data_IF_330532842462
#
_entry.id   IF_330532842462
#
_cell.length_a   1.000
_cell.length_b   1.000
_cell.length_c   1.000
_cell.angle_alpha   90.00
_cell.angle_beta   90.00
_cell.angle_gamma   90.00
#
_symmetry.space_group_name_H-M   'P 1'
#
loop_
_entity.id
_entity.type
_entity.pdbx_description
1 polymer ?
#
# COMPACT_ATOMS: atom_id res chain seq x y z
N UNK A 1 17.60 -7.92 35.33
CA UNK A 1 17.47 -6.32 36.10
C UNK A 1 16.64 -5.74 34.43
N UNK A 2 15.92 -5.40 35.10
CA UNK A 2 15.27 -4.45 34.13
C UNK A 2 16.23 -3.17 33.45
N UNK A 3 16.59 -2.86 32.31
CA UNK A 3 17.18 -2.13 31.63
C UNK A 3 16.76 -0.58 32.14
N UNK A 4 17.37 -0.13 32.10
CA UNK A 4 18.08 1.36 33.06
C UNK A 4 16.86 2.23 31.98
N UNK A 5 16.60 2.43 30.81
CA UNK A 5 16.00 3.06 30.26
C UNK A 5 14.78 3.08 30.02
N UNK A 6 14.39 1.63 30.28
CA UNK A 6 12.61 1.26 30.69
C UNK A 6 12.17 2.35 31.71
N UNK A 7 12.78 2.14 32.70
CA UNK A 7 12.62 2.73 34.37
C UNK A 7 12.68 3.96 34.52
N UNK A 8 13.64 4.78 33.13
CA UNK A 8 13.31 6.23 32.56
C UNK A 8 12.14 6.72 31.91
N UNK A 9 11.91 5.75 31.21
CA UNK A 9 10.62 5.88 30.21
C UNK A 9 9.45 5.85 31.22
N UNK A 10 9.09 4.74 31.86
CA UNK A 10 8.52 4.70 33.07
C UNK A 10 8.07 6.10 33.85
N UNK A 11 9.21 6.41 34.44
CA UNK A 11 8.98 7.94 34.82
C UNK A 11 9.09 9.39 34.35
N UNK A 12 9.55 9.57 33.24
CA UNK A 12 9.13 10.24 31.92
C UNK A 12 7.53 10.21 32.09
N UNK A 13 7.07 9.04 31.30
CA UNK A 13 5.62 9.13 31.68
C UNK A 13 4.88 8.30 32.03
N UNK A 14 4.21 8.32 33.87
CA UNK A 14 3.65 7.17 34.58
C UNK A 14 2.57 6.71 33.98
N UNK A 15 2.18 6.81 33.29
CA UNK A 15 0.65 6.83 32.35
C UNK A 15 0.76 5.43 31.51
N UNK A 16 2.05 5.79 30.41
CA UNK A 16 2.31 4.64 29.69
C UNK A 16 2.48 3.45 29.89
N UNK A 17 1.90 2.73 28.90
CA UNK A 17 1.42 1.13 29.11
C UNK A 17 2.67 0.59 28.26
N UNK A 18 3.40 0.15 28.88
CA UNK A 18 4.96 -0.72 28.38
C UNK A 18 4.65 -2.30 28.01
N UNK A 19 5.06 -3.01 27.17
CA UNK A 19 5.32 -4.29 27.44
C UNK A 19 6.41 -4.46 27.16
N UNK A 20 7.41 -5.98 27.69
CA UNK A 20 8.82 -6.26 27.74
C UNK A 20 8.48 -7.28 27.90
N UNK A 21 7.88 -8.35 27.45
CA UNK A 21 7.55 -9.76 27.51
C UNK A 21 8.22 -10.13 26.05
N UNK A 22 9.19 -11.53 26.15
CA UNK A 22 9.58 -11.83 24.86
C UNK A 22 8.92 -11.82 23.51
N UNK A 23 7.27 -12.67 23.45
CA UNK A 23 6.29 -12.67 22.45
C UNK A 23 6.03 -11.29 22.03
N UNK A 24 5.58 -10.35 23.11
CA UNK A 24 5.12 -9.01 22.66
C UNK A 24 6.19 -8.90 21.91
N UNK A 25 7.20 -7.90 22.28
CA UNK A 25 9.03 -7.58 21.51
C UNK A 25 8.67 -8.19 20.36
N UNK A 26 8.74 -9.95 19.91
CA UNK A 26 8.70 -10.41 18.99
C UNK A 26 7.38 -9.90 17.96
N UNK A 27 6.02 -9.99 18.56
CA UNK A 27 5.12 -9.73 17.63
C UNK A 27 5.25 -7.90 16.84
N UNK A 28 5.62 -7.34 18.01
CA UNK A 28 5.32 -6.09 17.61
C UNK A 28 6.74 -5.12 16.73
N UNK A 29 7.73 -5.84 17.08
CA UNK A 29 9.19 -5.30 16.60
C UNK A 29 9.46 -6.26 14.97
N UNK A 30 8.48 -6.50 14.72
CA UNK A 30 8.25 -7.19 12.85
C UNK A 30 7.12 -6.68 12.26
N UNK A 31 7.08 -7.04 11.16
CA UNK A 31 6.02 -6.57 10.18
C UNK A 31 5.59 -7.86 9.16
N UNK A 32 4.77 -7.49 8.14
CA UNK A 32 4.77 -8.72 7.60
C UNK A 32 5.94 -9.65 6.70
N UNK A 33 6.93 -8.92 6.27
CA UNK A 33 7.88 -9.63 5.63
C UNK A 33 8.33 -10.68 6.41
N UNK A 34 8.45 -10.56 7.74
CA UNK A 34 9.38 -11.69 8.78
C UNK A 34 10.41 -12.30 8.02
N UNK A 35 11.53 -11.05 7.74
CA UNK A 35 12.64 -10.97 6.66
C UNK A 35 13.86 -10.87 8.16
N UNK A 36 13.48 -9.85 9.21
CA UNK A 36 14.39 -9.72 10.47
C UNK A 36 13.88 -10.32 11.75
N UNK A 37 14.86 -10.70 12.63
CA UNK A 37 14.56 -11.04 13.73
C UNK A 37 14.62 -9.52 14.69
N UNK A 38 12.98 -9.74 15.46
CA UNK A 38 13.00 -8.50 16.34
C UNK A 38 13.34 -8.39 17.53
N UNK A 39 14.52 -7.26 17.71
CA UNK A 39 14.73 -7.08 18.79
C UNK A 39 14.72 -5.68 19.47
N UNK A 40 13.19 -4.69 19.84
CA UNK A 40 13.06 -3.94 20.13
C UNK A 40 13.71 -4.07 21.66
N UNK A 41 13.59 -2.79 21.91
CA UNK A 41 14.33 -2.55 23.65
C UNK A 41 12.69 -2.68 24.44
N UNK A 42 11.53 -2.30 23.78
CA UNK A 42 10.26 -2.30 24.32
C UNK A 42 9.46 -1.96 23.45
N UNK A 43 8.40 -2.14 23.81
CA UNK A 43 6.58 -1.70 23.45
C UNK A 43 6.22 -0.53 24.05
N UNK A 44 6.44 1.06 23.53
CA UNK A 44 4.95 2.14 24.65
C UNK A 44 4.11 2.11 23.35
N UNK A 45 2.71 1.89 24.14
CA UNK A 45 1.61 1.71 23.96
C UNK A 45 0.75 3.21 24.40
N UNK A 46 0.91 4.19 23.84
CA UNK A 46 0.33 5.78 23.83
C UNK A 46 -1.45 5.51 23.90
N UNK A 47 -2.18 6.13 25.09
CA UNK A 47 -3.57 6.94 24.48
C UNK A 47 -3.67 7.99 24.20
N UNK A 48 -2.73 8.50 23.95
CA UNK A 48 -2.49 9.92 24.38
C UNK A 48 -1.94 10.45 23.40
N UNK A 49 -2.15 12.35 23.24
CA UNK A 49 -1.09 12.70 22.07
C UNK A 49 0.29 13.27 23.15
N UNK A 50 -0.13 13.61 24.44
CA UNK A 50 0.51 13.81 25.37
C UNK A 50 1.44 12.86 25.90
N UNK A 51 1.33 11.55 25.79
CA UNK A 51 2.10 10.40 26.30
C UNK A 51 2.78 10.44 24.72
N UNK A 52 2.27 9.93 23.52
CA UNK A 52 3.64 9.91 22.41
C UNK A 52 4.29 11.50 22.16
N UNK A 53 3.83 12.65 23.00
CA UNK A 53 4.71 13.55 23.20
C UNK A 53 5.91 13.58 24.26
N UNK A 54 5.55 13.04 25.33
CA UNK A 54 6.40 12.30 26.27
C UNK A 54 7.53 11.06 25.73
N UNK A 55 7.07 10.57 24.98
CA UNK A 55 7.95 9.40 24.56
C UNK A 55 9.18 9.87 23.88
N UNK A 56 8.45 10.61 22.43
CA UNK A 56 9.40 11.48 21.76
C UNK A 56 10.40 12.60 22.11
N UNK A 57 9.92 13.20 23.32
CA UNK A 57 11.03 14.00 24.69
C UNK A 57 12.24 12.94 25.09
N UNK A 58 11.26 12.16 25.91
CA UNK A 58 12.09 11.25 26.84
C UNK A 58 13.43 10.35 25.64
N UNK A 59 13.04 9.84 24.37
CA UNK A 59 13.93 9.22 23.20
C UNK A 59 14.42 10.24 22.96
N UNK A 60 14.47 11.86 22.88
CA UNK A 60 15.83 13.38 22.47
C UNK A 60 16.25 13.21 23.54
N UNK A 61 16.26 12.84 24.65
CA UNK A 61 17.21 12.86 25.83
C UNK A 61 18.15 11.35 25.98
N UNK A 62 17.62 10.66 25.94
CA UNK A 62 18.05 9.29 25.81
C UNK A 62 18.73 8.61 24.60
N UNK A 63 18.73 9.13 23.95
CA UNK A 63 19.25 9.11 22.33
C UNK A 63 18.89 7.79 21.47
N UNK A 64 17.65 7.35 22.59
CA UNK A 64 16.94 5.80 21.97
C UNK A 64 16.01 6.02 20.67
N UNK A 65 16.67 5.30 19.40
CA UNK A 65 15.16 5.71 18.85
C UNK A 65 14.25 5.18 18.59
N UNK A 66 13.37 5.33 17.40
CA UNK A 66 11.83 4.94 17.92
C UNK A 66 11.59 4.46 16.38
N UNK A 67 10.98 3.57 16.52
CA UNK A 67 9.85 2.67 15.57
C UNK A 67 8.20 3.24 16.00
N UNK A 68 7.51 3.87 14.75
CA UNK A 68 6.17 4.17 15.24
C UNK A 68 5.83 2.82 14.68
N UNK A 69 4.70 2.46 14.50
CA UNK A 69 3.69 1.07 14.01
C UNK A 69 2.42 1.18 14.31
N UNK A 70 1.53 0.75 13.21
CA UNK A 70 0.48 0.67 13.05
C UNK A 70 -0.14 -0.43 13.05
N UNK A 71 -0.47 -1.24 12.09
CA UNK A 71 -1.08 -2.41 12.20
C UNK A 71 -0.04 -3.39 11.24
N UNK A 72 1.13 -3.12 11.30
CA UNK A 72 2.14 -3.84 11.34
C UNK A 72 1.68 -5.08 9.35
N UNK A 73 1.07 -4.59 9.08
CA UNK A 73 0.73 -5.51 7.53
C UNK A 73 1.75 -4.89 6.55
N UNK A 74 2.20 -4.17 6.45
CA UNK A 74 3.48 -3.55 5.50
C UNK A 74 4.40 -4.77 4.75
N UNK A 75 4.89 -4.28 3.43
CA UNK A 75 5.42 -5.78 2.98
C UNK A 75 7.08 -4.99 2.92
N UNK A 76 7.42 -3.56 3.50
CA UNK A 76 8.90 -3.41 2.99
C UNK A 76 9.86 -3.23 4.29
N UNK A 77 9.15 -3.37 5.54
CA UNK A 77 10.27 -3.55 6.87
C UNK A 77 10.21 -2.26 7.16
N UNK A 78 8.75 -1.57 7.21
CA UNK A 78 8.93 -0.12 7.41
C UNK A 78 8.70 -0.32 9.42
N UNK A 79 7.33 -1.22 9.56
CA UNK A 79 7.77 -0.94 10.96
C UNK A 79 8.34 -2.19 11.86
N UNK A 80 9.54 -2.08 10.74
CA UNK A 80 10.27 -3.58 12.16
C UNK A 80 11.93 -2.97 13.17
N UNK A 81 11.84 -3.16 14.24
CA UNK A 81 12.29 -2.80 14.91
C UNK A 81 13.31 -4.10 15.31
N UNK A 82 14.73 -3.98 14.87
CA UNK A 82 15.96 -5.03 14.87
C UNK A 82 17.29 -4.65 15.71
N UNK A 83 17.60 -3.38 16.39
CA UNK A 83 18.60 -2.65 16.77
C UNK A 83 18.39 -2.08 18.01
N UNK A 84 17.47 -2.29 18.95
CA UNK A 84 17.34 -1.94 20.24
C UNK A 84 16.61 -0.71 20.56
N UNK A 85 15.36 -0.20 19.25
CA UNK A 85 14.74 0.80 19.14
C UNK A 85 13.29 0.43 19.62
N UNK A 86 13.05 1.54 20.55
CA UNK A 86 11.39 1.56 21.34
C UNK A 86 10.51 1.38 19.89
N UNK A 87 9.68 0.42 20.18
CA UNK A 87 8.23 0.57 19.33
C UNK A 87 7.17 1.68 19.75
N UNK A 88 6.78 2.83 19.12
CA UNK A 88 5.60 3.22 19.54
C UNK A 88 4.29 2.45 18.64
N UNK A 89 4.05 1.58 19.22
CA UNK A 89 2.50 1.32 18.71
C UNK A 89 1.13 2.13 18.70
N UNK A 90 0.23 2.88 18.03
CA UNK A 90 -0.38 3.35 18.27
C UNK A 90 -1.79 3.03 18.33
N UNK A 91 -1.80 1.36 18.56
CA UNK A 91 -3.17 0.61 18.45
C UNK A 91 -4.30 1.50 19.50
N UNK A 92 -3.70 2.11 20.73
CA UNK A 92 -4.51 2.51 21.78
C UNK A 92 -5.20 3.78 21.50
N UNK A 93 -5.11 4.18 20.32
CA UNK A 93 -5.25 5.56 19.59
C UNK A 93 -6.16 5.28 18.26
N UNK A 94 -7.39 4.78 18.39
CA UNK A 94 -8.37 4.01 17.95
C UNK A 94 -9.63 4.13 17.57
N UNK A 95 -9.94 5.55 17.50
CA UNK A 95 -11.25 6.84 17.63
C UNK A 95 -11.62 7.11 16.83
N UNK A 96 -12.83 7.41 16.43
CA UNK A 96 -13.49 8.34 15.40
C UNK A 96 -13.70 9.22 16.45
N UNK A 97 -13.02 10.87 16.46
CA UNK A 97 -13.50 12.16 16.98
C UNK A 97 -14.28 13.15 16.84
N UNK A 98 -14.31 13.52 15.69
CA UNK A 98 -15.06 14.71 15.01
C UNK A 98 -15.72 14.60 13.58
N UNK A 99 -16.88 14.46 13.11
CA UNK A 99 -17.73 14.24 11.92
C UNK A 99 -18.02 16.19 11.80
N UNK A 100 -17.46 16.53 11.08
CA UNK A 100 -18.28 17.48 10.12
C UNK A 100 -19.02 17.38 8.77
N UNK A 101 -20.54 17.53 9.13
CA UNK A 101 -21.37 17.19 7.98
C UNK A 101 -20.93 18.61 6.73
N UNK A 102 -20.53 19.73 7.03
CA UNK A 102 -20.30 20.54 5.99
C UNK A 102 -19.59 20.17 4.96
N UNK A 103 -18.09 20.05 5.80
CA UNK A 103 -16.76 19.84 4.90
C UNK A 103 -16.95 18.28 4.58
N UNK A 104 -17.80 17.34 4.74
CA UNK A 104 -18.00 15.89 4.69
C UNK A 104 -16.38 15.28 5.24
N UNK A 105 -15.69 15.60 6.39
CA UNK A 105 -14.88 15.39 7.07
C UNK A 105 -14.73 14.93 8.31
N UNK A 106 -14.06 13.83 8.10
CA UNK A 106 -14.17 12.84 9.83
C UNK A 106 -12.73 12.50 10.13
N UNK A 107 -12.42 13.42 11.67
CA UNK A 107 -11.07 13.45 12.77
C UNK A 107 -11.20 11.74 13.25
N UNK A 108 -10.24 11.31 13.47
CA UNK A 108 -9.71 10.11 13.69
C UNK A 108 -8.27 9.81 14.21
N UNK A 109 -7.82 8.98 15.46
CA UNK A 109 -6.73 8.89 15.33
C UNK A 109 -6.14 8.14 15.05
N UNK A 110 -4.51 7.54 14.28
CA UNK A 110 -4.08 7.51 13.42
C UNK A 110 -3.87 5.74 14.11
N UNK A 111 -3.78 5.08 14.85
CA UNK A 111 -4.29 3.84 15.49
C UNK A 111 -5.45 3.29 14.91
N UNK A 112 -6.66 3.73 14.66
CA UNK A 112 -7.55 3.23 14.02
C UNK A 112 -7.44 2.30 12.82
N UNK A 113 -8.25 1.25 12.85
CA UNK A 113 -8.25 0.40 11.39
C UNK A 113 -9.29 0.87 10.47
N UNK A 114 -8.54 0.96 9.34
CA UNK A 114 -9.36 1.27 7.88
C UNK A 114 -10.48 0.95 8.13
N UNK A 115 -11.18 -0.34 8.20
CA UNK A 115 -12.48 -0.71 8.58
C UNK A 115 -13.24 -0.35 9.32
N UNK A 116 -12.98 0.06 10.59
CA UNK A 116 -13.33 1.09 11.19
C UNK A 116 -13.37 2.89 10.85
N UNK A 117 -12.73 2.96 9.82
CA UNK A 117 -12.87 4.48 9.52
C UNK A 117 -14.02 4.04 8.45
N UNK A 118 -13.88 2.80 7.66
CA UNK A 118 -14.97 2.81 6.85
C UNK A 118 -16.29 3.07 7.50
N UNK A 119 -16.66 2.45 8.78
CA UNK A 119 -17.51 2.20 9.31
C UNK A 119 -18.21 3.20 9.22
N UNK A 120 -17.36 4.03 10.65
CA UNK A 120 -17.69 5.43 10.84
C UNK A 120 -18.17 6.27 9.82
N UNK A 121 -17.58 6.31 8.76
CA UNK A 121 -17.99 6.71 7.12
C UNK A 121 -19.29 6.77 6.70
N UNK A 122 -20.02 5.28 7.21
CA UNK A 122 -21.15 4.83 6.69
C UNK A 122 -22.24 5.36 7.50
N UNK A 123 -22.35 5.53 8.95
CA UNK A 123 -22.20 5.41 9.90
C UNK A 123 -23.17 7.17 9.57
N UNK A 124 -22.64 7.81 8.29
CA UNK A 124 -23.63 9.15 8.24
C UNK A 124 -23.34 9.09 6.45
N UNK A 125 -23.66 7.86 6.11
CA UNK A 125 -24.16 7.90 4.64
C UNK A 125 -22.73 8.36 3.85
N UNK A 126 -21.91 8.33 3.81
CA UNK A 126 -20.26 8.70 3.45
C UNK A 126 -19.91 7.53 3.16
N UNK A 127 -19.01 7.39 2.30
CA UNK A 127 -17.21 6.76 2.33
C UNK A 127 -16.17 7.44 2.11
N UNK A 128 -15.73 6.46 3.27
CA UNK A 128 -13.83 7.24 2.90
C UNK A 128 -13.69 5.71 1.83
N UNK A 129 -13.35 6.51 0.51
CA UNK A 129 -13.08 5.53 -0.66
C UNK A 129 -11.59 4.90 -0.85
N UNK A 130 -10.71 5.09 -0.12
CA UNK A 130 -9.35 4.44 0.08
C UNK A 130 -9.50 2.63 0.34
N UNK A 131 -9.32 1.99 -0.10
CA UNK A 131 -9.81 0.43 0.03
C UNK A 131 -8.48 -0.37 -0.37
N UNK A 132 -8.48 -1.47 0.49
CA UNK A 132 -7.40 -2.47 0.20
C UNK A 132 -7.69 -3.78 1.15
N UNK A 133 -6.87 -5.18 0.39
CA UNK A 133 -7.34 -6.20 1.38
C UNK A 133 -7.02 -6.50 3.08
N UNK A 134 -5.60 -5.38 3.37
CA UNK A 134 -5.18 -5.42 4.57
C UNK A 134 -6.02 -4.23 5.62
N UNK A 135 -7.49 -4.15 5.44
CA UNK A 135 -8.31 -3.13 5.71
C UNK A 135 -9.06 -3.68 7.23
N UNK A 136 -9.00 -4.74 7.74
CA UNK A 136 -8.98 -5.30 9.08
C UNK A 136 -8.32 -5.18 10.32
N UNK A 137 -6.88 -5.18 9.40
CA UNK A 137 -5.79 -4.71 10.38
C UNK A 137 -4.81 -3.65 10.13
N UNK A 138 -4.76 -3.04 8.69
CA UNK A 138 -4.04 -1.60 8.58
C UNK A 138 -4.42 -0.68 9.24
N UNK A 139 -3.86 0.17 9.82
CA UNK A 139 -4.64 1.87 10.29
C UNK A 139 -4.36 2.92 9.74
N UNK A 140 -5.17 3.81 9.92
CA UNK A 140 -5.11 5.26 8.97
C UNK A 140 -3.92 6.34 9.07
N UNK A 141 -3.09 5.60 10.11
CA UNK A 141 -1.56 6.52 10.24
C UNK A 141 -0.86 5.52 9.48
N UNK A 142 -0.62 4.15 9.59
CA UNK A 142 0.03 3.61 8.74
C UNK A 142 -0.28 3.73 7.26
N UNK A 143 -1.51 3.60 6.79
CA UNK A 143 -1.70 4.03 5.12
C UNK A 143 -1.53 5.61 4.85
N UNK A 144 -1.33 6.12 5.66
CA UNK A 144 -1.14 7.70 5.66
C UNK A 144 0.48 7.60 5.49
N UNK A 145 1.54 7.30 6.05
CA UNK A 145 2.69 7.12 5.85
C UNK A 145 3.31 6.30 5.10
N UNK A 146 2.58 5.35 4.66
CA UNK A 146 2.95 4.87 3.21
C UNK A 146 2.05 5.28 1.77
N UNK A 147 2.02 6.17 1.95
CA UNK A 147 0.38 7.08 0.96
C UNK A 147 -0.25 5.47 0.55
N UNK A 148 -0.48 4.91 1.34
CA UNK A 148 -1.05 3.67 0.47
C UNK A 148 -2.04 4.00 -0.69
N UNK A 149 -2.58 2.54 -1.69
CA UNK A 149 -3.67 2.70 -2.71
C UNK A 149 -4.51 1.35 -2.59
N UNK A 150 -4.92 0.51 -3.67
CA UNK A 150 -5.58 -0.14 -3.81
C UNK A 150 -6.17 -0.20 -5.28
N UNK A 151 -7.58 -0.90 -5.56
CA UNK A 151 -7.90 -1.38 -6.44
C UNK A 151 -8.46 -0.05 -7.10
N UNK A 152 -9.26 0.48 -6.29
CA UNK A 152 -10.03 1.66 -6.91
C UNK A 152 -9.00 2.97 -7.07
N UNK A 153 -7.93 3.35 -7.10
CA UNK A 153 -6.72 4.21 -7.13
C UNK A 153 -7.46 4.84 -8.47
N UNK A 154 -7.54 4.09 -9.74
CA UNK A 154 -8.02 4.86 -10.75
C UNK A 154 -9.37 5.76 -10.48
N UNK A 155 -10.19 5.65 -10.07
CA UNK A 155 -11.48 6.36 -10.10
C UNK A 155 -10.84 7.43 -8.37
N UNK A 156 -10.11 7.17 -6.89
CA UNK A 156 -10.54 7.84 -6.17
C UNK A 156 -8.84 8.28 -5.89
N UNK A 157 -7.73 7.67 -6.56
CA UNK A 157 -6.72 8.02 -5.99
C UNK A 157 -5.85 7.59 -5.16
N UNK A 158 -4.95 7.28 -4.59
CA UNK A 158 -4.48 7.14 -3.60
C UNK A 158 -4.77 8.13 -1.53
N UNK A 159 -4.43 7.71 -1.06
CA UNK A 159 -4.64 8.39 0.32
C UNK A 159 -4.18 9.80 0.56
N UNK A 160 -3.51 10.14 0.06
CA UNK A 160 -2.72 11.61 -0.22
C UNK A 160 -3.92 12.96 -0.87
N UNK A 161 -4.49 12.09 -1.33
CA UNK A 161 -5.96 12.91 -2.01
C UNK A 161 -7.37 13.20 -1.06
N UNK A 162 -6.78 12.36 0.00
CA UNK A 162 -8.48 12.04 0.82
C UNK A 162 -7.98 12.40 2.82
N UNK A 163 -6.73 13.31 2.75
CA UNK A 163 -6.07 13.46 4.11
C UNK A 163 -6.26 15.33 3.60
N UNK A 164 -7.11 15.46 4.37
CA UNK A 164 -7.41 17.30 4.88
C UNK A 164 -6.26 17.66 5.86
N UNK A 165 -6.24 17.30 6.82
CA UNK A 165 -5.36 17.78 8.03
C UNK A 165 -4.58 16.41 8.49
N UNK A 166 -3.52 17.06 9.60
CA UNK A 166 -3.25 15.98 10.77
C UNK A 166 -2.33 16.92 11.79
N UNK A 167 -2.61 15.86 12.71
CA UNK A 167 -1.55 16.43 13.32
C UNK A 167 -0.66 15.07 13.42
N UNK A 168 0.69 15.69 13.96
CA UNK A 168 1.96 15.18 13.83
C UNK A 168 2.95 15.37 14.99
N UNK A 169 3.13 14.61 15.82
CA UNK A 169 4.42 14.62 16.98
C UNK A 169 5.87 14.77 16.06
N UNK A 170 6.42 15.47 16.29
CA UNK A 170 8.23 15.74 15.82
C UNK A 170 8.82 14.83 16.79
N UNK A 171 10.53 14.70 16.13
CA UNK A 171 11.16 14.08 16.73
C UNK A 171 11.69 14.91 18.12
N UNK A 172 11.67 15.81 18.01
CA UNK A 172 11.44 16.91 19.55
C UNK A 172 10.54 16.71 20.63
N UNK A 173 9.30 15.97 19.77
CA UNK A 173 7.88 15.68 21.00
C UNK A 173 7.18 16.92 20.92
N UNK A 174 7.06 18.41 19.73
CA UNK A 174 5.92 19.49 19.79
C UNK A 174 5.47 18.77 18.53
N UNK A 175 3.85 19.24 19.21
CA UNK A 175 3.02 18.74 17.85
C UNK A 175 2.89 19.39 17.27
N UNK A 176 3.00 19.75 16.39
CA UNK A 176 1.74 20.00 14.53
C UNK A 176 0.91 19.77 14.11
N UNK A 177 0.10 21.23 13.90
CA UNK A 177 -1.39 20.77 13.78
C UNK A 177 -1.22 21.37 11.92
N UNK A 178 -1.20 20.38 10.74
CA UNK A 178 -1.27 20.82 9.32
C UNK A 178 -1.91 20.57 9.25
N UNK A 179 -2.50 22.24 8.17
CA UNK A 179 -3.81 22.37 7.11
C UNK A 179 -5.10 22.29 8.02
N UNK A 180 -5.04 21.85 9.05
CA UNK A 180 -6.48 21.72 10.01
C UNK A 180 -7.74 21.69 9.03
N UNK A 181 -7.75 21.02 8.20
CA UNK A 181 -9.05 20.83 7.10
C UNK A 181 -9.33 21.62 6.11
N UNK A 182 -8.67 22.91 5.86
CA UNK A 182 -9.03 23.87 5.15
C UNK A 182 -8.70 23.38 3.58
N UNK A 183 -9.99 23.99 2.92
CA UNK A 183 -9.62 23.46 1.29
C UNK A 183 -8.88 24.37 0.36
N UNK A 184 -8.66 25.31 1.02
CA UNK A 184 -8.02 26.53 0.20
C UNK A 184 -6.76 27.33 1.44
N UNK A 185 -5.92 26.79 1.21
CA UNK A 185 -4.53 27.03 2.31
C UNK A 185 -3.21 27.76 1.39
N UNK A 186 -2.94 28.58 0.77
CA UNK A 186 -1.52 28.95 0.30
C UNK A 186 -0.90 29.90 1.27
N UNK A 187 -0.93 29.66 2.68
CA UNK A 187 -0.06 30.33 3.47
C UNK A 187 1.07 29.70 3.88
N UNK A 188 2.31 29.52 2.77
CA UNK A 188 3.56 28.87 2.74
C UNK A 188 3.57 27.22 2.93
N UNK A 189 4.67 26.05 3.36
CA UNK A 189 4.89 25.36 2.15
C UNK A 189 4.32 23.87 3.39
N UNK A 190 3.24 23.12 2.52
CA UNK A 190 2.25 22.63 3.14
C UNK A 190 3.14 21.22 3.99
N UNK A 191 3.55 21.20 4.49
CA UNK A 191 4.33 19.84 5.35
C UNK A 191 3.59 18.54 5.63
N UNK A 192 1.89 18.76 5.56
CA UNK A 192 1.55 17.45 5.24
C UNK A 192 1.62 16.90 4.32
N UNK A 193 2.00 17.51 3.03
CA UNK A 193 2.56 16.72 2.01
C UNK A 193 4.19 16.11 1.54
N UNK A 194 4.74 16.56 2.63
CA UNK A 194 6.02 15.56 3.26
C UNK A 194 5.78 14.70 3.74
N UNK A 195 4.46 14.81 5.03
CA UNK A 195 4.41 13.32 5.80
C UNK A 195 3.55 12.36 5.24
N UNK A 196 2.96 12.36 4.44
CA UNK A 196 2.41 11.63 3.62
C UNK A 196 3.14 10.36 2.77
N UNK A 197 3.39 9.67 2.97
CA UNK A 197 4.18 8.69 2.49
C UNK A 197 5.79 8.69 2.85
N UNK A 198 6.28 9.50 4.32
CA UNK A 198 7.21 9.92 4.55
C UNK A 198 7.64 8.18 5.40
N UNK A 199 6.85 7.40 5.56
CA UNK A 199 7.42 5.94 6.21
C UNK A 199 7.41 6.08 7.53
N UNK A 200 6.87 7.46 8.32
CA UNK A 200 7.49 7.58 9.73
C UNK A 200 8.77 7.91 10.15
N UNK A 201 9.64 8.45 9.16
CA UNK A 201 10.89 9.08 9.14
C UNK A 201 10.59 10.81 9.48
N UNK A 202 9.50 11.21 9.39
CA UNK A 202 9.64 12.35 9.36
C UNK A 202 8.91 13.17 11.19
N UNK A 203 8.39 11.90 11.12
CA UNK A 203 7.02 12.16 12.56
C UNK A 203 6.51 11.41 12.75
N UNK A 204 5.83 11.10 13.84
CA UNK A 204 4.07 10.44 14.42
C UNK A 204 3.27 11.05 14.26
N UNK A 205 2.77 10.51 12.83
CA UNK A 205 1.33 10.94 12.87
C UNK A 205 0.58 10.52 14.17
N UNK A 206 -0.60 11.15 14.61
CA UNK A 206 -1.25 10.88 15.80
C UNK A 206 -2.56 10.95 15.43
N UNK A 207 -3.64 11.97 14.93
CA UNK A 207 -4.39 12.34 14.10
C UNK A 207 -4.27 12.73 13.00
N UNK A 208 -5.47 12.33 11.85
CA UNK A 208 -5.53 12.79 10.41
C UNK A 208 -7.21 13.27 10.42
N UNK A 209 -7.59 14.52 9.94
CA UNK A 209 -8.77 14.42 9.07
C UNK A 209 -8.87 14.11 7.86
N UNK A 210 -9.56 13.12 7.68
CA UNK A 210 -10.00 12.58 6.46
C UNK A 210 -11.24 12.86 5.76
N UNK A 211 -10.94 13.05 4.79
CA UNK A 211 -12.40 13.46 3.69
C UNK A 211 -13.32 12.65 2.91
N UNK A 212 -14.64 12.57 3.19
CA UNK A 212 -15.19 11.30 2.61
C UNK A 212 -15.90 12.17 1.04
N UNK A 213 -16.21 11.52 1.04
CA UNK A 213 -17.76 11.12 -0.55
C UNK A 213 -18.65 10.51 -0.88
N UNK A 214 -20.07 10.92 -1.31
CA UNK A 214 -21.30 10.08 -1.75
C UNK A 214 -20.17 8.36 -1.79
N UNK A 215 -21.46 7.41 -1.52
CA UNK A 215 -20.94 6.16 -1.93
C UNK A 215 -20.95 6.11 -3.35
N UNK A 216 -20.12 5.28 -4.18
CA UNK A 216 -20.37 5.01 -5.81
C UNK A 216 -22.03 4.72 -6.06
N UNK A 217 -21.98 5.06 -7.27
CA UNK A 217 -23.33 4.38 -7.75
C UNK A 217 -23.04 3.02 -8.09
N UNK A 218 -24.22 2.40 -8.36
CA UNK A 218 -24.51 1.08 -8.70
C UNK A 218 -23.79 1.12 -9.52
N UNK A 219 -22.71 -0.18 -9.72
CA UNK A 219 -21.50 -0.82 -10.75
C UNK A 219 -21.83 -1.77 -11.37
N UNK A 220 -21.16 -2.14 -12.33
CA UNK A 220 -21.30 -3.47 -13.31
C UNK A 220 -19.82 -4.08 -13.18
N UNK A 221 -19.73 -5.33 -13.14
CA UNK A 221 -18.44 -5.73 -12.96
C UNK A 221 -18.18 -6.43 -14.51
N UNK A 222 -17.46 -6.38 -15.03
CA UNK A 222 -17.14 -7.36 -16.64
C UNK A 222 -15.66 -7.98 -15.71
N UNK A 223 -15.87 -9.14 -16.72
CA UNK A 223 -14.32 -10.53 -16.64
C UNK A 223 -14.26 -10.42 -18.18
N UNK A 224 -12.65 -10.11 -18.93
CA UNK A 224 -12.84 -10.09 -20.17
C UNK A 224 -11.46 -11.44 -20.70
N UNK A 225 -11.66 -11.97 -21.17
CA UNK A 225 -10.36 -12.69 -21.70
C UNK A 225 -10.04 -12.04 -22.85
N UNK A 226 -7.98 -11.37 -22.49
CA UNK A 226 -7.65 -11.04 -23.64
C UNK A 226 -6.83 -11.80 -24.34
N UNK A 227 -6.54 -11.87 -25.27
CA UNK A 227 -5.56 -13.16 -26.30
C UNK A 227 -3.56 -12.57 -26.25
N UNK A 228 -3.82 -11.30 -26.09
CA UNK A 228 -2.40 -11.13 -25.76
C UNK A 228 -2.23 -9.56 -24.71
N UNK A 229 -0.57 -9.28 -24.17
CA UNK A 229 -0.79 -8.60 -23.27
C UNK A 229 -0.72 -7.10 -24.73
N UNK A 230 -0.11 -7.01 -25.69
CA UNK A 230 -0.04 -6.00 -26.40
C UNK A 230 -1.28 -4.93 -26.30
N UNK A 231 -2.47 -5.92 -26.83
CA UNK A 231 -3.64 -5.38 -26.94
C UNK A 231 -4.44 -4.80 -25.54
N UNK A 232 -4.01 -5.33 -24.71
CA UNK A 232 -4.57 -5.25 -23.03
C UNK A 232 -4.86 -3.56 -23.14
N UNK A 233 -4.15 -2.87 -23.29
CA UNK A 233 -4.29 -1.36 -23.42
C UNK A 233 -4.76 -0.68 -24.59
N UNK A 234 -4.98 -1.77 -25.39
CA UNK A 234 -6.29 -0.97 -26.46
C UNK A 234 -8.23 -0.99 -25.73
N UNK A 235 -7.66 -2.18 -25.03
CA UNK A 235 -9.30 -2.88 -24.40
C UNK A 235 -9.07 -1.54 -23.02
N UNK A 236 -8.25 -1.24 -22.70
CA UNK A 236 -8.08 -0.32 -21.24
C UNK A 236 -8.77 1.06 -22.10
N UNK A 237 -7.97 1.55 -23.46
CA UNK A 237 -8.37 3.03 -23.87
C UNK A 237 -10.12 2.80 -24.20
N UNK A 238 -10.72 1.57 -24.71
CA UNK A 238 -11.46 1.58 -25.39
C UNK A 238 -12.81 1.54 -24.25
N UNK A 239 -12.72 0.80 -23.25
CA UNK A 239 -13.28 1.49 -21.81
C UNK A 239 -13.48 2.80 -21.43
N UNK A 240 -12.30 3.04 -20.95
CA UNK A 240 -12.05 4.25 -20.44
C UNK A 240 -12.26 6.12 -21.50
N UNK A 241 -12.48 5.64 -22.51
CA UNK A 241 -12.90 6.71 -23.35
C UNK A 241 -14.81 6.86 -23.32
N UNK A 242 -15.04 5.77 -23.05
CA UNK A 242 -16.55 5.18 -23.18
C UNK A 242 -17.40 5.43 -21.97
N UNK A 243 -16.79 4.99 -20.47
CA UNK A 243 -16.98 4.68 -19.13
C UNK A 243 -16.55 5.74 -18.09
N UNK A 244 -17.03 5.52 -16.98
CA UNK A 244 -16.30 5.74 -15.64
C UNK A 244 -15.95 4.66 -14.63
N UNK A 245 -14.55 4.21 -15.14
CA UNK A 245 -14.22 2.90 -14.63
C UNK A 245 -14.17 3.01 -12.98
N UNK A 246 -14.31 2.76 -12.24
CA UNK A 246 -14.15 2.15 -10.95
C UNK A 246 -12.56 1.63 -10.83
N UNK A 247 -12.65 0.36 -11.58
CA UNK A 247 -11.37 -0.08 -11.21
C UNK A 247 -10.72 -1.14 -12.77
N UNK A 248 -9.69 -1.21 -13.07
CA UNK A 248 -8.79 -1.94 -14.04
C UNK A 248 -8.12 -2.40 -14.15
N UNK A 249 -8.22 -3.86 -13.34
CA UNK A 249 -7.08 -4.75 -13.07
C UNK A 249 -7.24 -6.02 -13.85
N UNK A 250 -6.15 -6.60 -14.19
CA UNK A 250 -5.31 -7.58 -15.00
C UNK A 250 -4.87 -8.88 -14.23
N UNK A 251 -4.91 -10.07 -14.66
CA UNK A 251 -4.19 -10.95 -14.26
C UNK A 251 -3.45 -12.27 -15.67
N UNK A 252 -2.83 -13.57 -15.21
CA UNK A 252 -2.16 -14.19 -16.03
C UNK A 252 -3.25 -15.23 -15.75
N UNK A 253 -3.42 -16.34 -16.76
CA UNK A 253 -3.51 -17.74 -16.76
C UNK A 253 -3.22 -18.77 -15.54
N UNK A 254 -1.67 -18.32 -15.06
CA UNK A 254 -0.97 -18.99 -14.08
C UNK A 254 -1.73 -18.84 -12.96
N UNK A 255 -2.22 -16.98 -12.97
CA UNK A 255 -2.59 -16.28 -11.57
C UNK A 255 -4.01 -16.93 -10.99
N UNK A 256 -4.82 -17.29 -12.86
CA UNK A 256 -6.26 -17.58 -12.46
C UNK A 256 -6.26 -19.43 -12.06
N UNK A 257 -5.05 -20.35 -12.22
CA UNK A 257 -5.02 -21.39 -12.16
C UNK A 257 -4.85 -21.58 -10.53
N UNK A 258 -3.62 -20.63 -9.88
CA UNK A 258 -3.77 -20.99 -8.24
C UNK A 258 -5.07 -20.80 -7.55
N UNK A 259 -5.58 -19.42 -8.32
CA UNK A 259 -7.53 -19.28 -7.78
C UNK A 259 -8.25 -20.14 -7.61
N UNK A 260 -8.12 -21.20 -8.45
CA UNK A 260 -9.13 -22.37 -9.26
C UNK A 260 -8.86 -23.21 -7.99
N UNK A 261 -7.70 -23.85 -8.14
CA UNK A 261 -6.90 -24.42 -7.11
C UNK A 261 -7.65 -24.06 -5.66
N UNK A 262 -7.52 -23.11 -5.18
CA UNK A 262 -8.46 -22.38 -4.28
C UNK A 262 -9.61 -22.87 -3.79
N UNK A 263 -10.56 -23.28 -4.80
CA UNK A 263 -12.05 -23.15 -4.79
C UNK A 263 -12.72 -22.00 -5.71
N UNK A 264 -12.24 -21.27 -6.27
CA UNK A 264 -12.83 -20.49 -7.38
C UNK A 264 -12.91 -21.27 -8.44
N UNK A 265 -14.68 -21.08 -8.94
CA UNK A 265 -15.05 -21.48 -10.12
C UNK A 265 -14.73 -20.69 -11.73
N UNK A 266 -14.04 -21.42 -12.90
CA UNK A 266 -13.37 -20.91 -14.29
C UNK A 266 -14.75 -20.25 -14.88
N UNK A 267 -14.03 -18.78 -15.28
CA UNK A 267 -15.51 -18.08 -15.37
C UNK A 267 -15.25 -17.98 -16.74
N UNK A 268 -14.91 -18.99 -17.78
CA UNK A 268 -15.13 -19.67 -19.05
C UNK A 268 -14.36 -20.89 -19.39
N UNK A 269 -14.88 -21.69 -20.34
CA UNK A 269 -14.70 -23.19 -20.38
C UNK A 269 -13.53 -23.24 -20.87
N UNK A 270 -12.85 -22.07 -21.95
CA UNK A 270 -11.06 -22.27 -22.58
C UNK A 270 -10.31 -21.21 -21.78
N UNK A 271 -9.18 -21.69 -21.65
CA UNK A 271 -8.64 -21.01 -20.86
C UNK A 271 -7.35 -19.78 -21.82
N UNK A 272 -7.93 -18.51 -21.23
CA UNK A 272 -6.94 -17.40 -21.91
C UNK A 272 -5.60 -16.99 -21.42
N UNK A 273 -4.51 -16.39 -22.23
CA UNK A 273 -3.40 -15.95 -21.43
C UNK A 273 -3.70 -15.34 -20.51
N UNK A 274 -4.77 -13.84 -20.60
CA UNK A 274 -4.80 -12.80 -19.78
C UNK A 274 -6.13 -12.95 -19.31
N UNK A 275 -6.71 -12.22 -18.31
CA UNK A 275 -7.91 -11.63 -17.85
C UNK A 275 -7.59 -9.89 -17.24
N UNK A 276 -8.87 -9.39 -17.85
CA UNK A 276 -9.25 -8.35 -17.22
C UNK A 276 -10.39 -7.98 -16.31
N UNK A 277 -10.75 -7.87 -14.90
CA UNK A 277 -11.56 -7.28 -14.27
C UNK A 277 -11.80 -5.79 -14.45
N UNK A 278 -12.77 -5.46 -14.80
CA UNK A 278 -13.27 -3.53 -15.03
C UNK A 278 -14.53 -3.63 -14.02
N UNK A 279 -14.72 -2.22 -13.11
CA UNK A 279 -15.42 -2.03 -12.43
C UNK A 279 -15.76 -0.71 -13.10
N UNK A 280 -17.49 -0.52 -13.40
CA UNK A 280 -17.21 0.88 -13.84
C UNK A 280 -19.05 1.26 -13.34
N UNK A 281 -19.35 2.70 -13.15
CA UNK A 281 -20.78 3.06 -12.87
C UNK A 281 -21.85 2.25 -14.14
N UNK A 282 -23.07 2.06 -13.13
CA UNK A 282 -24.34 1.33 -14.05
C UNK A 282 -25.46 1.72 -13.48
N UNK A 283 -25.38 2.80 -13.59
CA UNK A 283 -27.07 3.62 -13.10
C UNK A 283 -28.27 3.95 -13.76
N UNK A 284 -27.58 3.54 -15.47
CA UNK A 284 -28.61 3.58 -16.27
C UNK A 284 -28.61 3.04 -17.46
N UNK A 285 -29.18 2.89 -18.41
CA UNK A 285 -29.35 2.13 -19.55
C UNK A 285 -28.69 2.39 -20.69
N UNK A 286 -28.03 4.15 -20.49
CA UNK A 286 -27.33 4.66 -21.12
C UNK A 286 -25.64 4.01 -21.16
N UNK A 287 -25.30 3.67 -19.90
CA UNK A 287 -23.84 3.12 -19.55
C UNK A 287 -23.62 1.94 -19.60
N UNK A 288 -24.59 1.11 -19.38
CA UNK A 288 -24.51 -0.07 -20.01
C UNK A 288 -24.52 -0.40 -21.26
N UNK A 289 -25.21 0.50 -22.20
CA UNK A 289 -25.47 0.04 -23.81
C UNK A 289 -23.91 0.45 -24.59
N UNK A 290 -22.77 1.44 -23.29
CA UNK A 290 -21.86 2.14 -23.91
C UNK A 290 -21.08 1.08 -23.06
N UNK A 291 -21.67 0.18 -22.19
CA UNK A 291 -20.21 -0.70 -21.94
C UNK A 291 -20.14 -2.02 -22.68
N UNK A 292 -21.18 -2.49 -23.24
CA UNK A 292 -21.76 -3.92 -24.27
C UNK A 292 -20.72 -2.90 -25.74
N UNK A 293 -21.32 -1.83 -25.94
CA UNK A 293 -20.86 -1.39 -27.40
C UNK A 293 -18.95 -0.77 -27.35
N UNK A 294 -18.54 -1.19 -25.96
CA UNK A 294 -16.81 -1.08 -26.15
C UNK A 294 -16.48 -2.44 -25.67
N UNK A 295 -17.13 -3.19 -25.21
CA UNK A 295 -16.97 -4.95 -25.83
C UNK A 295 -17.14 -5.44 -27.03
N UNK A 296 -18.03 -4.61 -27.48
CA UNK A 296 -18.17 -4.84 -28.70
C UNK A 296 -17.16 -5.06 -30.02
N UNK A 297 -16.72 -3.60 -29.30
CA UNK A 297 -15.71 -3.36 -30.93
C UNK A 297 -14.31 -3.76 -30.47
N UNK A 298 -14.15 -4.07 -29.10
CA UNK A 298 -12.61 -4.92 -28.72
C UNK A 298 -13.13 -6.40 -29.08
N UNK A 299 -14.09 -7.20 -29.01
CA UNK A 299 -14.50 -8.12 -29.73
C UNK A 299 -14.43 -8.40 -31.31
N UNK A 300 -15.00 -6.75 -32.01
CA UNK A 300 -14.65 -6.82 -33.37
C UNK A 300 -13.03 -6.52 -33.56
N UNK A 301 -12.47 -6.07 -32.88
CA UNK A 301 -10.78 -6.08 -33.41
C UNK A 301 -10.30 -6.88 -33.08
N UNK A 302 -10.50 -8.12 -32.29
CA UNK A 302 -9.87 -9.01 -31.59
C UNK A 302 -8.82 -8.83 -30.67
N UNK A 303 -9.13 -7.56 -29.96
CA UNK A 303 -8.66 -7.81 -28.27
C UNK A 303 -9.04 -8.36 -27.38
N UNK A 304 -10.28 -9.16 -27.60
CA UNK A 304 -11.07 -9.65 -26.73
C UNK A 304 -11.83 -11.30 -27.36
N UNK A 305 -11.60 -11.96 -27.01
CA UNK A 305 -11.76 -13.21 -27.10
C UNK A 305 -13.24 -13.73 -26.20
N UNK A 306 -12.87 -13.50 -25.43
CA UNK A 306 -14.96 -14.03 -24.61
C UNK A 306 -15.14 -12.67 -23.58
N UNK A 307 -15.87 -12.36 -23.00
CA UNK A 307 -16.88 -11.85 -21.53
C UNK A 307 -17.55 -11.64 -20.84
N UNK A 308 -17.48 -11.68 -19.93
CA UNK A 308 -18.96 -12.04 -18.72
C UNK A 308 -18.83 -10.85 -18.33
N UNK A 309 -20.46 -10.36 -17.92
CA UNK A 309 -20.54 -9.47 -17.03
C UNK A 309 -22.00 -9.33 -15.82
N UNK A 310 -21.54 -9.13 -14.95
CA UNK A 310 -22.30 -9.23 -14.27
C UNK A 310 -23.98 -8.73 -13.92
N UNK A 311 -24.74 -9.44 -13.65
CA UNK A 311 -26.05 -9.57 -14.07
C UNK A 311 -26.68 -9.33 -11.79
N UNK A 312 -25.70 -9.72 -11.33
CA UNK A 312 -25.67 -9.43 -9.47
C UNK A 312 -24.87 -8.86 -8.97
N UNK A 313 -24.76 -8.58 -7.42
CA UNK A 313 -23.94 -8.21 -6.78
C UNK A 313 -23.25 -9.40 -6.07
N UNK A 314 -23.70 -10.82 -6.24
CA UNK A 314 -23.31 -11.97 -6.36
C UNK A 314 -22.02 -12.84 -7.17
N UNK A 315 -22.80 -12.19 -8.15
CA UNK A 315 -21.87 -12.43 -9.47
C UNK A 315 -20.89 -11.69 -9.70
N UNK A 316 -21.19 -10.43 -9.40
CA UNK A 316 -19.86 -9.30 -9.47
C UNK A 316 -18.80 -9.90 -8.12
N UNK A 317 -19.28 -10.00 -6.79
CA UNK A 317 -18.45 -10.70 -6.25
C UNK A 317 -17.45 -11.80 -6.57
N UNK A 318 -17.94 -12.52 -7.33
CA UNK A 318 -17.43 -13.84 -7.62
C UNK A 318 -16.37 -13.58 -8.57
N UNK A 319 -16.80 -12.54 -9.99
CA UNK A 319 -15.57 -12.39 -10.47
C UNK A 319 -14.36 -11.39 -9.90
N UNK A 320 -14.81 -10.79 -9.18
CA UNK A 320 -13.93 -9.93 -7.49
C UNK A 320 -12.43 -11.01 -7.69
N UNK A 321 -13.76 -12.07 -6.79
CA UNK A 321 -13.01 -13.17 -6.56
C UNK A 321 -11.47 -13.72 -7.19
N UNK A 322 -11.46 -13.88 -8.27
CA UNK A 322 -10.65 -14.17 -9.31
C UNK A 322 -9.36 -13.25 -9.55
N UNK A 323 -9.84 -12.32 -9.04
CA UNK A 323 -8.74 -11.07 -9.15
C UNK A 323 -8.11 -10.82 -7.26
N UNK A 324 -9.37 -10.80 -6.40
CA UNK A 324 -8.77 -10.40 -5.01
C UNK A 324 -7.81 -11.57 -4.22
N UNK A 325 -8.35 -12.91 -4.53
CA UNK A 325 -8.19 -14.28 -4.32
C UNK A 325 -6.61 -14.20 -4.80
N UNK A 326 -5.85 -14.12 -5.12
CA UNK A 326 -4.80 -14.06 -6.14
C UNK A 326 -3.20 -14.31 -4.83
N UNK A 327 -3.54 -13.23 -4.37
CA UNK A 327 -2.53 -13.00 -3.16
C UNK A 327 -2.46 -14.02 -2.05
N UNK A 328 -3.59 -14.21 -1.89
CA UNK A 328 -4.52 -15.37 -0.55
C UNK A 328 -3.78 -16.95 -0.95
N UNK A 329 -4.56 -17.18 -2.25
CA UNK A 329 -3.75 -18.71 -3.13
C UNK A 329 -2.43 -18.82 -3.01
N UNK A 330 -1.25 -17.91 -3.41
CA UNK A 330 -0.16 -17.53 -3.29
C UNK A 330 0.87 -17.55 -2.17
N UNK A 331 -0.16 -17.24 -0.89
CA UNK A 331 0.69 -16.96 0.80
C UNK A 331 1.00 -18.35 1.11
N UNK A 332 1.01 -19.68 0.61
CA UNK A 332 1.37 -20.99 0.78
C UNK A 332 3.09 -21.36 0.18
N UNK A 333 3.06 -20.27 -0.58
CA UNK A 333 4.40 -20.60 -1.68
C UNK A 333 5.58 -19.78 -1.14
N UNK A 334 5.21 -18.41 -0.42
CA UNK A 334 6.03 -17.63 0.46
C UNK A 334 6.65 -16.86 -0.46
N UNK A 335 6.20 -16.18 -1.96
CA UNK A 335 6.30 -15.59 -2.84
C UNK A 335 7.27 -14.48 -2.55
N UNK A 336 8.41 -13.91 -3.35
CA UNK A 336 8.95 -13.04 -3.55
C UNK A 336 8.22 -11.65 -4.13
N UNK A 337 7.79 -10.95 -3.64
CA UNK A 337 7.01 -9.97 -4.30
C UNK A 337 7.83 -9.16 -4.66
N UNK A 338 7.64 -8.24 -6.12
CA UNK A 338 7.97 -7.23 -6.63
C UNK A 338 6.56 -6.57 -7.04
N UNK A 339 6.66 -5.30 -6.41
CA UNK A 339 5.70 -4.06 -6.71
C UNK A 339 5.98 -2.83 -6.96
N UNK A 340 5.64 -2.65 -8.60
CA UNK A 340 6.76 -1.82 -9.34
C UNK A 340 5.19 -1.03 -9.80
N UNK A 341 5.61 0.60 -10.58
CA UNK A 341 4.88 1.50 -11.33
C UNK A 341 5.87 1.64 -12.37
N UNK A 342 5.32 1.77 -13.36
CA UNK A 342 5.78 3.11 -14.83
C UNK A 342 4.37 3.64 -15.34
N UNK A 343 4.39 4.47 -15.97
CA UNK A 343 3.40 5.34 -16.58
C UNK A 343 2.51 4.83 -17.80
N UNK A 344 1.43 4.83 -17.87
CA UNK A 344 0.48 3.96 -18.02
C UNK A 344 0.75 3.67 -19.52
N UNK A 345 1.15 4.67 -20.00
CA UNK A 345 1.70 4.69 -21.72
C UNK A 345 2.87 3.70 -21.93
N UNK A 346 3.39 3.91 -21.07
CA UNK A 346 5.01 3.02 -21.35
C UNK A 346 4.41 1.25 -21.03
N UNK A 347 3.68 0.95 -20.62
CA UNK A 347 3.03 -0.27 -19.67
C UNK A 347 3.62 -1.56 -20.82
N UNK A 348 2.79 -1.35 -22.03
CA UNK A 348 3.20 -2.46 -23.02
C UNK A 348 4.55 -2.65 -23.50
N UNK A 349 5.46 -1.35 -23.54
CA UNK A 349 6.72 -1.82 -23.78
C UNK A 349 8.02 -2.00 -22.39
N UNK A 350 7.07 -1.62 -21.11
CA UNK A 350 8.12 -2.10 -20.62
C UNK A 350 7.80 -3.46 -19.81
N UNK A 351 6.45 -3.81 -19.69
CA UNK A 351 6.40 -5.38 -19.92
C UNK A 351 6.64 -6.47 -20.86
N UNK A 352 6.90 -6.45 -22.24
CA UNK A 352 8.01 -6.90 -22.75
C UNK A 352 9.31 -6.88 -22.37
N UNK A 353 9.96 -5.80 -22.01
CA UNK A 353 11.27 -6.49 -21.37
C UNK A 353 11.64 -6.94 -20.47
N UNK A 354 10.51 -6.78 -19.37
CA UNK A 354 10.56 -7.21 -18.43
C UNK A 354 9.89 -8.75 -18.12
N UNK A 355 9.16 -9.18 -18.77
CA UNK A 355 9.15 -10.39 -19.38
C UNK A 355 10.31 -11.53 -19.78
N UNK A 356 10.31 -10.76 -20.82
CA UNK A 356 11.72 -11.41 -21.87
C UNK A 356 12.97 -11.22 -20.41
N UNK A 357 12.79 -10.60 -19.77
CA UNK A 357 14.07 -10.73 -18.30
C UNK A 357 13.99 -11.35 -17.71
N UNK A 358 12.61 -11.53 -16.95
CA UNK A 358 12.12 -12.61 -15.89
C UNK A 358 11.85 -13.97 -16.84
N UNK A 359 11.77 -13.97 -17.56
CA UNK A 359 11.37 -15.60 -18.34
C UNK A 359 12.97 -15.96 -18.29
N UNK A 360 13.90 -15.63 -18.86
CA UNK A 360 15.73 -15.59 -19.37
C UNK A 360 16.06 -15.59 -17.75
N UNK A 361 15.64 -15.38 -16.68
CA UNK A 361 16.30 -15.36 -15.17
C UNK A 361 15.88 -16.53 -14.20
N UNK A 362 14.59 -16.99 -14.50
CA UNK A 362 13.78 -17.35 -14.04
C UNK A 362 13.38 -18.76 -14.69
N UNK A 363 13.72 -19.76 -15.77
CA UNK A 363 13.16 -20.74 -16.32
C UNK A 363 12.70 -21.81 -16.06
N UNK A 364 13.06 -21.80 -14.53
CA UNK A 364 12.38 -22.47 -13.54
C UNK A 364 11.59 -22.59 -13.28
N UNK A 365 11.24 -21.40 -12.41
CA UNK A 365 10.58 -20.85 -11.22
C UNK A 365 8.84 -20.31 -11.69
N UNK A 366 8.06 -20.68 -10.88
CA UNK A 366 6.44 -20.34 -11.00
C UNK A 366 6.44 -18.70 -10.89
N UNK A 367 5.86 -18.16 -12.23
CA UNK A 367 6.09 -16.55 -11.84
C UNK A 367 4.90 -16.16 -11.91
N UNK A 368 3.96 -14.90 -11.21
CA UNK A 368 2.47 -15.10 -11.62
C UNK A 368 2.77 -13.44 -11.58
N UNK A 369 1.72 -13.01 -12.38
CA UNK A 369 1.44 -11.24 -12.58
C UNK A 369 0.79 -11.60 -12.60
N UNK A 370 -0.05 -10.03 -11.92
CA UNK A 370 -1.19 -9.53 -11.81
C UNK A 370 -1.04 -8.12 -11.66
N UNK A 371 -2.18 -6.91 -11.42
CA UNK A 371 -1.78 -6.06 -11.01
C UNK A 371 -2.99 -4.92 -11.41
N UNK A 372 -3.02 -4.01 -10.82
CA UNK A 372 -3.44 -2.80 -11.25
C UNK A 372 -2.92 -1.76 -12.92
N UNK A 373 -3.32 -2.47 -13.57
CA UNK A 373 -3.20 -1.94 -15.24
C UNK A 373 -3.68 -0.58 -15.21
N UNK A 374 -4.59 -0.25 -14.73
CA UNK A 374 -5.35 0.83 -15.04
C UNK A 374 -4.44 1.77 -14.31
N UNK A 375 -3.97 2.15 -13.39
CA UNK A 375 -3.35 2.85 -13.08
C UNK A 375 -1.55 2.57 -12.87
N UNK A 376 -1.37 1.65 -13.43
CA UNK A 376 0.58 1.73 -14.24
C UNK A 376 1.32 0.85 -12.98
N UNK A 377 0.46 0.10 -12.37
CA UNK A 377 0.88 -0.85 -11.31
C UNK A 377 0.99 -2.67 -11.39
N UNK A 378 2.17 -3.18 -11.48
CA UNK A 378 2.64 -4.44 -12.01
C UNK A 378 2.75 -5.16 -10.45
N UNK A 379 2.51 -5.98 -10.48
CA UNK A 379 3.00 -7.31 -9.17
C UNK A 379 3.30 -8.46 -9.81
N UNK A 380 4.62 -8.51 -9.91
CA UNK A 380 5.11 -9.58 -10.07
C UNK A 380 5.37 -10.65 -8.64
N UNK A 381 4.65 -12.00 -8.71
CA UNK A 381 5.49 -12.65 -7.73
C UNK A 381 5.88 -13.90 -8.26
N UNK A 382 7.43 -14.22 -7.60
CA UNK A 382 8.07 -15.35 -7.67
C UNK A 382 8.05 -16.33 -6.86
N UNK A 383 7.25 -17.71 -7.60
CA UNK A 383 6.95 -18.57 -6.38
C UNK A 383 7.95 -19.20 -5.85
N UNK A 384 8.48 -19.82 -4.95
CA UNK A 384 9.64 -20.27 -4.13
C UNK A 384 9.03 -21.90 -4.11
N UNK A 385 10.24 -22.71 -5.69
CA UNK A 385 10.01 -23.74 -5.41
C UNK A 385 10.50 -24.63 -4.25
N UNK A 386 9.85 -26.31 -3.64
CA UNK A 386 10.29 -26.75 -3.10
C UNK A 386 11.48 -27.50 -2.80
N UNK A 387 12.48 -27.20 -3.96
CA UNK A 387 13.50 -27.80 -3.58
C UNK A 387 14.88 -26.75 -3.29
N UNK A 388 14.51 -25.28 -3.48
CA UNK A 388 15.00 -24.77 -3.23
C UNK A 388 15.04 -24.02 -1.95
N UNK A 389 16.60 -23.91 -1.30
CA UNK A 389 16.43 -23.16 0.44
C UNK A 389 16.00 -21.98 -0.07
N UNK A 390 15.53 -21.34 1.36
CA UNK A 390 15.10 -20.07 1.20
C UNK A 390 16.12 -18.59 1.14
N UNK A 391 17.27 -19.20 1.73
CA UNK A 391 18.40 -18.17 1.08
C UNK A 391 19.28 -18.29 -0.01
N UNK A 392 18.91 -19.33 -0.81
CA UNK A 392 19.31 -19.25 -2.41
C UNK A 392 18.07 -18.44 -3.35
N UNK A 393 16.81 -18.97 -2.62
CA UNK A 393 15.79 -18.41 -3.61
C UNK A 393 15.55 -16.82 -3.34
N UNK A 394 16.33 -16.16 -2.17
CA UNK A 394 15.85 -15.15 -1.51
C UNK A 394 17.16 -14.22 -2.29
N UNK A 395 18.87 -14.72 -2.70
CA UNK A 395 19.42 -14.45 -2.99
C UNK A 395 19.71 -14.21 -4.74
N UNK A 396 18.72 -15.18 -5.55
CA UNK A 396 18.63 -15.41 -6.94
C UNK A 396 16.92 -13.94 -7.18
N UNK A 397 16.19 -13.64 -5.97
CA UNK A 397 15.74 -12.71 -6.61
C UNK A 397 15.62 -11.35 -6.07
N UNK A 398 16.89 -11.39 -5.25
CA UNK A 398 17.41 -10.11 -5.24
C UNK A 398 18.47 -9.82 -6.04
N UNK A 399 18.87 -10.28 -6.88
CA UNK A 399 19.51 -10.37 -8.58
C UNK A 399 18.75 -9.73 -9.39
N UNK A 400 18.01 -10.59 -9.51
CA UNK A 400 16.67 -10.54 -10.93
C UNK A 400 15.90 -8.91 -10.82
N UNK A 401 15.97 -8.81 -9.69
CA UNK A 401 15.51 -7.19 -8.42
C UNK A 401 16.45 -6.06 -9.09
N UNK A 402 17.56 -6.04 -8.97
CA UNK A 402 18.80 -4.88 -9.20
C UNK A 402 18.36 -4.90 -11.29
N UNK A 403 18.25 -6.06 -11.59
CA UNK A 403 18.02 -6.02 -12.96
C UNK A 403 16.38 -5.54 -13.60
N UNK A 404 15.75 -5.50 -13.03
CA UNK A 404 14.10 -4.95 -12.87
C UNK A 404 14.57 -3.39 -12.01
N UNK A 405 15.17 -3.47 -11.62
CA UNK A 405 15.54 -1.72 -11.08
C UNK A 405 16.05 -1.05 -12.23
N UNK A 406 17.05 -1.56 -13.28
CA UNK A 406 17.48 -1.15 -14.23
C UNK A 406 16.52 -0.63 -15.43
N UNK A 407 15.60 -1.50 -15.76
CA UNK A 407 15.05 -1.77 -16.53
C UNK A 407 13.79 -0.45 -16.07
N UNK A 408 13.40 -0.49 -14.54
CA UNK A 408 12.67 0.89 -14.04
C UNK A 408 13.29 1.77 -14.84
N UNK A 409 14.47 2.16 -14.22
CA UNK A 409 15.18 3.40 -14.28
C UNK A 409 14.99 3.92 -16.07
N UNK A 410 14.71 2.89 -17.10
CA UNK A 410 14.55 3.55 -18.30
C UNK A 410 13.39 3.87 -18.69
N UNK A 411 12.18 3.53 -17.91
CA UNK A 411 11.51 3.53 -17.68
C UNK A 411 10.84 4.93 -17.35
N UNK A 412 11.60 5.71 -16.64
CA UNK A 412 11.11 6.38 -15.33
C UNK A 412 10.06 5.95 -14.13
N UNK A 413 10.31 4.51 -14.21
CA UNK A 413 9.22 3.99 -13.82
C UNK A 413 9.95 4.03 -11.75
N UNK A 414 8.88 3.19 -10.75
CA UNK A 414 8.84 3.12 -9.38
C UNK A 414 9.21 1.56 -9.38
N UNK A 415 10.32 1.98 -8.35
CA UNK A 415 10.66 0.39 -7.83
C UNK A 415 9.47 0.08 -6.35
N UNK A 416 8.76 0.91 -6.29
CA UNK A 416 7.68 0.83 -5.33
C UNK A 416 6.59 1.34 -5.66
N UNK A 417 5.28 0.88 -6.24
CA UNK A 417 4.52 1.46 -6.12
C UNK A 417 3.31 1.62 -5.15
N UNK A 418 3.38 0.17 -4.35
CA UNK A 418 2.14 0.90 -3.12
C UNK A 418 2.88 0.54 -1.45
N UNK A 419 3.91 -0.33 -1.81
CA UNK A 419 4.16 -0.98 -0.27
C UNK A 419 5.65 0.16 0.36
N UNK A 420 5.79 1.14 -0.38
CA UNK A 420 7.11 1.58 0.39
C UNK A 420 8.19 1.48 -0.24
N UNK A 421 9.68 1.85 0.91
CA UNK A 421 10.74 1.32 0.36
C UNK A 421 11.18 0.64 1.29
N UNK A 422 10.90 1.20 2.71
CA UNK A 422 11.41 0.69 4.22
C UNK A 422 13.05 0.20 4.14
N UNK A 423 13.20 -1.26 4.40
CA UNK A 423 14.58 -1.58 4.61
C UNK A 423 14.34 -2.33 3.50
N UNK A 424 13.49 -3.31 2.74
CA UNK A 424 13.56 -4.23 1.71
C UNK A 424 13.78 -3.54 0.83
N UNK A 425 13.68 -2.38 0.18
CA UNK A 425 13.54 -1.50 -1.18
C UNK A 425 14.93 -0.51 -0.94
N UNK A 426 15.53 -0.34 0.33
CA UNK A 426 16.35 0.78 0.08
C UNK A 426 17.51 0.75 -0.46
N UNK A 427 18.20 -0.32 -1.18
CA UNK A 427 18.89 -0.97 -2.10
C UNK A 427 18.91 -0.33 -3.25
N UNK A 428 17.74 -0.17 -3.88
CA UNK A 428 17.13 0.08 -5.17
C UNK A 428 16.27 1.80 -5.71
N UNK A 429 16.78 2.51 -4.03
CA UNK A 429 16.33 4.10 -4.38
C UNK A 429 16.68 4.70 -5.04
N UNK A 430 17.86 4.69 -5.48
CA UNK A 430 18.68 4.93 -6.44
C UNK A 430 18.03 5.07 -8.28
N UNK A 431 17.25 3.45 -8.72
CA UNK A 431 16.82 3.26 -9.75
C UNK A 431 15.47 4.22 -9.82
N UNK A 432 14.88 4.71 -9.35
CA UNK A 432 13.85 5.28 -9.03
C UNK A 432 13.90 7.23 -8.57
N UNK A 433 15.35 7.63 -7.85
CA UNK A 433 15.30 8.89 -7.34
C UNK A 433 16.52 8.98 -7.61
N UNK A 434 17.16 10.04 -8.57
CA UNK A 434 18.23 10.66 -8.78
C UNK A 434 18.94 11.03 -7.86
N UNK A 435 19.96 11.08 -7.86
CA UNK A 435 21.45 11.42 -6.54
C UNK A 435 21.05 12.65 -5.73
N UNK A 436 20.83 14.00 -6.64
CA UNK A 436 20.37 15.51 -6.10
C UNK A 436 19.04 15.26 -5.23
N UNK A 437 18.18 14.47 -5.90
CA UNK A 437 16.46 14.50 -5.01
C UNK A 437 16.82 13.56 -3.68
N UNK A 438 17.88 12.36 -3.65
CA UNK A 438 18.20 11.64 -2.55
C UNK A 438 19.09 12.99 -1.58
N UNK A 439 19.66 13.34 -2.48
CA UNK A 439 20.38 14.29 -0.84
C UNK A 439 19.25 15.44 -0.58
N UNK A 440 18.19 15.80 -1.32
CA UNK A 440 17.33 17.03 -0.53
C UNK A 440 16.67 15.92 0.43
N UNK A 441 16.45 14.79 0.17
CA UNK A 441 15.06 13.89 0.97
C UNK A 441 16.48 13.87 2.55
N UNK A 442 17.27 13.49 2.42
CA UNK A 442 18.40 13.67 3.14
C UNK A 442 18.38 15.16 4.35
N UNK A 443 18.48 15.82 3.34
CA UNK A 443 18.40 16.92 4.23
C UNK A 443 17.02 17.54 4.71
N UNK A 444 16.21 17.51 4.09
CA UNK A 444 14.57 17.41 4.62
C UNK A 444 14.76 16.38 6.31
N UNK A 445 14.94 15.06 6.06
CA UNK A 445 14.93 14.34 7.35
C UNK A 445 16.27 14.40 8.22
N UNK A 446 17.29 15.44 8.30
CA UNK A 446 17.97 16.13 9.45
C UNK A 446 17.36 17.63 9.62
N UNK A 447 16.69 17.70 9.45
CA UNK A 447 15.96 19.13 8.87
C UNK A 447 14.61 19.23 10.10
N UNK A 448 13.95 17.79 10.31
CA UNK A 448 12.74 17.39 11.07
C UNK A 448 13.42 16.22 12.40
N UNK A 449 14.40 15.60 11.52
CA UNK A 449 15.16 14.27 12.89
C UNK A 449 16.64 14.95 12.76
N UNK A 450 17.23 15.60 13.63
CA UNK A 450 18.64 15.95 13.54
C UNK A 450 19.74 14.92 13.84
N UNK A 451 19.15 14.52 15.01
CA UNK A 451 19.65 12.78 15.56
C UNK A 451 19.19 11.65 14.74
N UNK A 452 18.43 11.77 13.46
CA UNK A 452 18.17 10.52 12.59
C UNK A 452 17.43 9.02 13.76
N UNK A 453 17.09 9.53 15.19
CA UNK A 453 16.27 8.41 15.88
C UNK A 453 14.87 7.67 15.53
N UNK A 454 14.35 8.79 14.51
CA UNK A 454 12.93 8.41 13.81
C UNK A 454 12.85 7.81 12.99
N UNK A 455 12.47 6.07 13.54
CA UNK A 455 12.21 5.26 12.14
C UNK A 455 13.50 4.93 11.52
N UNK A 456 15.04 5.11 11.99
CA UNK A 456 16.45 5.14 11.65
C UNK A 456 16.13 3.54 10.39
N UNK A 457 17.22 3.83 9.34
CA UNK A 457 17.81 3.20 8.48
C UNK A 457 16.54 2.95 7.25
N UNK A 458 15.47 3.22 7.63
CA UNK A 458 14.16 3.33 6.65
C UNK A 458 14.24 4.68 5.51
N UNK A 459 14.04 3.72 4.28
CA UNK A 459 14.34 4.96 3.14
C UNK A 459 15.51 4.76 2.67
N UNK A 460 16.38 5.51 3.09
CA UNK A 460 17.99 5.43 2.91
C UNK A 460 18.35 6.13 4.46
N UNK A 461 20.12 5.40 4.13
CA UNK A 461 21.14 6.02 5.96
C UNK A 461 21.06 7.33 5.75
N UNK A 462 21.09 8.31 6.32
CA UNK A 462 21.61 9.89 7.20
C UNK A 462 22.72 10.03 7.10
#
# INVERSE_FOLDING_TARGET
MTDSRIASLQQACPGLKLKTDPADLEHYGRDWTRRWTPAPLAIALPATVEEVQAVMRWSAGEGVAVVPSGGRTGLSGGAVAANGELVLSLERMNKALVYDAVDRTLVVQAGMPLEAVHNAALDHGLIYPVDFAARGSCTIGGNIATNAGGIRVIRYGNTREWIAGLKVVTASGELLELNKGLIKNSSGYDFRQLLIGSEGTLGVIVEATVKLTDPPPASNVMLLAVPSFEVLMQVFAAFRARLQLQAFEFFTDRALEHVLAHGAQAPFDEVHPYYVVTEFAANDEAQEAAAMAAFEDCMGNGWVSDGVISASDAQAAQLWRLREGITESLARYKPYKNDVSVRISAMPAFLAETQALIGQAYPHFDVVWFGHIGDGNLHINVLKPDDTSDADFVAQCEHVTKLLAQVLARFDGSISAEHGIGLVKKGYLDSTRGPAEIALMKAVKRAFDPQARLNPGKLFDV
#
